data_IF_272273956094
#
_entry.id   IF_272273956094
#
_cell.length_a   1.000
_cell.length_b   1.000
_cell.length_c   1.000
_cell.angle_alpha   90.00
_cell.angle_beta   90.00
_cell.angle_gamma   90.00
#
_symmetry.space_group_name_H-M   'P 1'
#
loop_
_entity.id
_entity.type
_entity.pdbx_description
1 polymer ?
#
# COMPACT_ATOMS: atom_id res chain seq x y z
N UNK A 1 -34.43 -1.80 -5.46
CA UNK A 1 -33.82 -3.30 -5.06
C UNK A 1 -32.45 -3.82 -4.39
N UNK A 2 -32.53 -4.06 -3.69
CA UNK A 2 -31.57 -3.85 -2.49
C UNK A 2 -30.44 -5.62 -2.76
N UNK A 3 -29.59 -5.12 -3.51
CA UNK A 3 -28.48 -6.07 -3.88
C UNK A 3 -27.86 -6.16 -2.51
N UNK A 4 -28.62 -7.31 -1.90
CA UNK A 4 -27.48 -7.77 -0.74
C UNK A 4 -26.64 -8.53 -1.37
N UNK A 5 -25.48 -8.30 -1.05
CA UNK A 5 -23.94 -9.04 -1.29
C UNK A 5 -24.37 -9.93 -0.41
N UNK A 6 -24.09 -11.49 -1.04
CA UNK A 6 -24.25 -12.87 -0.56
C UNK A 6 -22.70 -12.98 0.28
N UNK A 7 -22.20 -12.35 -0.31
CA UNK A 7 -20.82 -12.22 0.88
C UNK A 7 -20.71 -11.33 1.94
N UNK A 8 -21.76 -10.25 2.06
CA UNK A 8 -21.66 -9.91 3.31
C UNK A 8 -22.74 -10.31 4.42
N UNK A 9 -23.12 -11.25 4.35
CA UNK A 9 -24.69 -11.46 4.81
C UNK A 9 -23.58 -13.22 6.17
N UNK A 10 -22.56 -13.75 4.60
CA UNK A 10 -21.84 -14.63 4.79
C UNK A 10 -20.86 -14.25 6.21
N UNK A 11 -20.38 -13.19 5.88
CA UNK A 11 -19.62 -12.02 7.18
C UNK A 11 -19.94 -12.31 8.52
N UNK A 12 -21.49 -11.51 8.33
CA UNK A 12 -22.03 -11.00 9.47
C UNK A 12 -22.78 -12.42 10.21
N UNK A 13 -23.00 -13.62 9.43
CA UNK A 13 -24.01 -14.74 10.20
C UNK A 13 -23.13 -15.88 9.97
N UNK A 14 -22.05 -16.37 10.07
CA UNK A 14 -20.66 -17.50 10.00
C UNK A 14 -21.12 -18.93 9.80
N UNK A 15 -22.37 -18.92 10.70
CA UNK A 15 -23.40 -20.32 10.83
C UNK A 15 -24.42 -20.68 10.17
N UNK A 16 -24.51 -19.74 8.94
CA UNK A 16 -26.10 -19.62 8.30
C UNK A 16 -25.81 -20.69 7.31
N UNK A 17 -26.48 -21.36 6.85
CA UNK A 17 -26.54 -21.86 5.67
C UNK A 17 -27.43 -21.85 4.15
N UNK A 18 -26.73 -21.46 3.48
CA UNK A 18 -26.97 -20.61 2.33
C UNK A 18 -27.74 -21.62 1.01
N UNK A 19 -28.58 -21.81 0.46
CA UNK A 19 -29.15 -22.28 -0.48
C UNK A 19 -28.62 -21.75 -1.83
N UNK A 20 -27.85 -22.10 -2.69
CA UNK A 20 -27.56 -21.23 -4.03
C UNK A 20 -27.66 -22.26 -5.53
N UNK A 21 -28.02 -21.36 -6.39
CA UNK A 21 -27.83 -22.58 -7.70
C UNK A 21 -26.82 -22.64 -8.18
N UNK A 22 -25.72 -23.30 -9.08
CA UNK A 22 -24.51 -23.87 -9.37
C UNK A 22 -24.13 -22.55 -10.13
N UNK A 23 -25.03 -21.88 -10.88
CA UNK A 23 -24.44 -20.42 -11.72
C UNK A 23 -24.76 -19.49 -10.86
N UNK A 24 -24.91 -19.17 -9.65
CA UNK A 24 -24.77 -18.01 -8.49
C UNK A 24 -23.34 -18.52 -7.67
N UNK A 25 -23.25 -19.45 -7.77
CA UNK A 25 -22.07 -20.08 -7.07
C UNK A 25 -20.68 -19.37 -7.88
N UNK A 26 -21.25 -19.49 -9.26
CA UNK A 26 -19.58 -19.15 -10.04
C UNK A 26 -19.52 -18.25 -9.93
N UNK A 27 -20.50 -16.84 -9.61
CA UNK A 27 -20.84 -15.60 -10.04
C UNK A 27 -20.05 -15.16 -9.05
N UNK A 28 -20.34 -15.70 -8.08
CA UNK A 28 -19.90 -15.62 -6.55
C UNK A 28 -18.48 -15.66 -6.16
N UNK A 29 -17.75 -16.81 -7.11
CA UNK A 29 -16.17 -17.27 -7.01
C UNK A 29 -15.84 -16.10 -7.71
N UNK A 30 -15.95 -15.65 -9.09
CA UNK A 30 -15.69 -14.71 -9.85
C UNK A 30 -15.64 -13.67 -9.57
N UNK A 31 -16.44 -12.89 -8.73
CA UNK A 31 -16.40 -11.88 -7.76
C UNK A 31 -15.66 -11.96 -6.92
N UNK A 32 -14.85 -12.69 -5.76
CA UNK A 32 -14.07 -12.90 -5.17
C UNK A 32 -12.57 -12.88 -5.68
N UNK A 33 -12.62 -13.42 -6.90
CA UNK A 33 -11.48 -13.80 -7.70
C UNK A 33 -11.22 -12.53 -8.14
N UNK A 34 -12.28 -11.50 -8.80
CA UNK A 34 -11.62 -10.49 -9.93
C UNK A 34 -11.22 -9.12 -8.48
N UNK A 35 -12.06 -9.14 -7.28
CA UNK A 35 -12.09 -8.41 -6.09
C UNK A 35 -10.87 -8.51 -5.30
N UNK A 36 -10.46 -9.39 -5.11
CA UNK A 36 -8.50 -10.13 -5.17
C UNK A 36 -7.80 -9.50 -6.27
N UNK A 37 -8.01 -9.76 -7.42
CA UNK A 37 -7.27 -8.91 -8.30
C UNK A 37 -6.87 -7.97 -8.13
N UNK A 38 -8.04 -6.66 -8.53
CA UNK A 38 -7.67 -5.75 -8.39
C UNK A 38 -7.12 -4.91 -7.12
N UNK A 39 -7.45 -5.89 -5.34
CA UNK A 39 -6.83 -5.33 -4.79
C UNK A 39 -5.33 -5.42 -4.63
N UNK A 40 -4.75 -6.67 -5.56
CA UNK A 40 -3.22 -6.56 -5.43
C UNK A 40 -2.93 -6.13 -6.64
N UNK A 41 -3.53 -5.37 -7.68
CA UNK A 41 -2.98 -4.89 -8.90
C UNK A 41 -3.06 -2.80 -8.34
N UNK A 42 -3.85 -2.60 -7.42
CA UNK A 42 -3.86 -1.64 -6.58
C UNK A 42 -2.58 -1.74 -5.81
N UNK A 43 -2.54 -2.53 -4.96
CA UNK A 43 -1.15 -2.71 -4.35
C UNK A 43 0.03 -2.23 -5.43
N UNK A 44 0.05 -3.16 -6.45
CA UNK A 44 1.16 -3.34 -6.84
C UNK A 44 1.16 -1.19 -7.78
N UNK A 45 0.26 -0.87 -8.03
CA UNK A 45 0.42 0.95 -8.27
C UNK A 45 0.90 1.61 -7.35
N UNK A 46 0.35 1.39 -6.46
CA UNK A 46 0.50 2.37 -5.23
C UNK A 46 1.85 1.98 -5.17
N UNK A 47 2.52 0.33 -5.03
CA UNK A 47 3.96 0.39 -5.03
C UNK A 47 4.89 0.99 -5.99
N UNK A 48 4.27 1.06 -7.05
CA UNK A 48 4.78 1.66 -8.19
C UNK A 48 4.82 3.10 -8.61
N UNK A 49 4.09 3.84 -7.66
CA UNK A 49 4.15 5.27 -8.21
C UNK A 49 5.47 5.91 -6.69
N UNK A 50 6.36 5.95 -7.67
CA UNK A 50 7.53 6.63 -6.45
C UNK A 50 7.15 8.45 -5.76
N UNK A 51 6.85 8.13 -4.56
CA UNK A 51 6.93 9.71 -3.62
C UNK A 51 7.83 10.05 -3.42
N UNK A 52 7.46 11.58 -2.97
CA UNK A 52 8.71 12.13 -3.06
C UNK A 52 8.20 13.14 -1.72
N UNK A 53 8.35 12.56 -0.51
CA UNK A 53 8.57 13.02 1.18
C UNK A 53 9.41 13.99 1.25
N UNK A 54 9.21 14.79 2.22
CA UNK A 54 9.91 16.23 2.59
C UNK A 54 11.04 15.60 3.50
N UNK A 55 12.00 16.57 3.87
CA UNK A 55 12.83 16.28 5.09
C UNK A 55 11.88 15.70 6.22
N UNK A 56 11.08 16.65 6.62
CA UNK A 56 9.88 16.32 7.56
C UNK A 56 9.61 15.32 7.76
N UNK A 57 8.98 15.05 6.64
CA UNK A 57 8.15 13.61 6.40
C UNK A 57 9.35 12.51 6.22
N UNK A 58 10.49 12.55 5.70
CA UNK A 58 10.97 11.23 5.77
C UNK A 58 11.37 11.06 7.39
N UNK A 59 11.97 12.40 7.93
CA UNK A 59 12.43 11.91 9.49
C UNK A 59 11.48 11.26 10.69
N UNK A 60 10.33 11.72 10.09
CA UNK A 60 8.94 11.17 10.70
C UNK A 60 9.22 9.68 10.44
N UNK A 61 8.85 9.29 9.08
CA UNK A 61 9.06 7.71 8.86
C UNK A 61 10.03 6.87 9.38
N UNK A 62 11.43 7.44 9.14
CA UNK A 62 12.36 6.85 9.44
C UNK A 62 12.55 6.76 11.22
N UNK A 63 12.04 7.66 11.81
CA UNK A 63 12.00 8.30 13.41
C UNK A 63 13.85 8.55 13.62
N UNK A 64 14.10 9.51 12.73
CA UNK A 64 15.41 9.76 13.38
C UNK A 64 15.31 11.82 13.19
N UNK A 65 16.31 11.93 13.90
CA UNK A 65 16.33 13.53 13.51
C UNK A 65 16.47 14.31 12.28
N UNK A 66 16.01 15.32 12.08
CA UNK A 66 16.62 16.10 10.86
C UNK A 66 18.13 16.48 10.48
N UNK A 67 18.33 16.49 11.49
CA UNK A 67 20.29 16.43 11.82
C UNK A 67 20.60 15.38 10.93
N UNK A 68 20.41 14.26 11.05
CA UNK A 68 20.65 12.78 10.59
C UNK A 68 20.57 12.63 9.44
N UNK A 69 19.60 13.21 8.79
CA UNK A 69 18.94 13.60 7.25
C UNK A 69 20.21 13.93 6.39
N UNK A 70 21.00 15.00 7.09
CA UNK A 70 21.93 15.76 7.09
C UNK A 70 23.24 15.31 6.36
N UNK A 71 23.61 14.76 7.97
CA UNK A 71 24.71 14.03 7.69
C UNK A 71 24.58 12.26 6.74
N UNK A 72 23.23 11.91 6.77
CA UNK A 72 23.07 10.79 5.88
C UNK A 72 23.26 11.56 4.40
N UNK A 73 23.05 12.18 3.80
CA UNK A 73 23.07 12.93 2.59
C UNK A 73 24.25 13.61 2.43
N UNK A 74 25.37 14.07 3.50
CA UNK A 74 26.80 13.96 2.88
C UNK A 74 27.07 12.77 2.94
N UNK A 75 27.38 11.86 3.53
CA UNK A 75 28.05 10.15 3.54
C UNK A 75 27.11 9.66 2.20
N UNK A 76 26.33 10.17 2.02
CA UNK A 76 25.91 9.35 0.22
C UNK A 76 24.90 8.37 0.92
N UNK A 77 24.70 8.14 2.06
CA UNK A 77 23.50 6.80 2.40
C UNK A 77 22.43 7.14 2.19
N UNK A 78 21.82 8.46 1.95
CA UNK A 78 20.07 8.62 1.78
C UNK A 78 20.10 10.05 1.01
N UNK A 79 20.21 10.01 -0.17
CA UNK A 79 20.49 11.46 -0.85
C UNK A 79 19.23 12.01 -1.51
N UNK A 80 18.84 13.34 -0.97
CA UNK A 80 18.14 13.96 -1.46
C UNK A 80 18.15 14.11 -2.67
N UNK A 81 16.77 14.68 -3.64
CA UNK A 81 16.61 15.35 -4.91
C UNK A 81 15.97 16.35 -4.77
N UNK A 82 16.33 16.93 -6.00
CA UNK A 82 15.40 18.30 -6.06
C UNK A 82 13.80 18.04 -6.98
N UNK A 83 12.95 18.89 -6.42
CA UNK A 83 11.51 18.38 -7.18
C UNK A 83 10.80 19.72 -6.64
N UNK A 84 10.87 20.85 -7.89
CA UNK A 84 10.12 22.04 -8.06
C UNK A 84 11.10 22.89 -6.83
N UNK A 85 12.62 22.34 -6.67
CA UNK A 85 12.80 23.76 -5.74
C UNK A 85 13.19 23.42 -4.50
N UNK A 86 13.00 21.95 -4.24
CA UNK A 86 12.24 21.79 -2.84
C UNK A 86 13.24 20.25 -2.65
N UNK A 87 14.10 20.27 -1.75
CA UNK A 87 14.72 19.06 -1.16
C UNK A 87 13.57 18.08 -0.65
N UNK A 88 13.63 16.73 -1.28
CA UNK A 88 12.51 15.84 -1.11
C UNK A 88 13.44 14.01 -1.20
N UNK A 89 12.99 13.16 -0.55
CA UNK A 89 13.81 11.81 -0.99
C UNK A 89 12.83 10.96 -1.75
N UNK A 90 13.49 9.82 -2.24
CA UNK A 90 12.58 8.35 -3.17
C UNK A 90 12.03 7.76 -1.73
N UNK A 91 10.74 7.47 -1.62
CA UNK A 91 10.14 6.26 -0.89
C UNK A 91 10.76 5.24 -1.12
N UNK A 92 11.44 4.83 -2.23
CA UNK A 92 11.89 3.33 -2.45
C UNK A 92 13.53 3.29 -1.93
N UNK A 93 14.10 4.53 -1.98
CA UNK A 93 15.53 4.58 -1.06
C UNK A 93 14.91 4.74 0.32
N UNK A 94 13.43 5.09 1.39
CA UNK A 94 13.14 5.24 2.69
C UNK A 94 13.16 3.83 3.07
N UNK A 95 12.04 3.13 1.80
CA UNK A 95 11.79 1.71 2.22
C UNK A 95 12.75 0.62 2.29
N UNK A 96 14.14 1.42 1.36
CA UNK A 96 14.86 0.00 1.81
C UNK A 96 16.05 0.15 2.56
N UNK A 97 16.13 1.53 3.34
CA UNK A 97 16.22 1.72 5.07
C UNK A 97 15.66 0.67 6.14
N UNK A 98 14.15 0.91 5.95
CA UNK A 98 13.51 0.42 6.94
C UNK A 98 13.41 -1.40 6.75
N UNK A 99 13.77 -1.77 5.76
CA UNK A 99 13.61 -3.00 5.43
C UNK A 99 15.27 -3.78 5.61
N UNK A 100 15.92 -2.81 6.11
CA UNK A 100 17.41 -3.27 6.41
C UNK A 100 18.05 -3.61 5.28
N UNK A 101 17.73 -3.19 4.28
CA UNK A 101 18.83 -2.99 3.12
C UNK A 101 20.51 -2.48 3.32
N UNK A 102 21.09 -3.04 2.69
CA UNK A 102 22.62 -2.75 2.02
C UNK A 102 22.44 -2.13 0.95
#
# INVERSE_FOLDING_TARGET
MIHSNVVELAKQCPDVNITLKAGELIEAIDYCVNRTRKELEQQITDANTESYPSAEQTAKILNVDRSSLWRWAKSGYLTPIEVGGKRRYKMSDIKRILEGGK
#
